data_IF_416225889771
#
_entry.id   IF_416225889771
#
_cell.length_a   1.000
_cell.length_b   1.000
_cell.length_c   1.000
_cell.angle_alpha   90.00
_cell.angle_beta   90.00
_cell.angle_gamma   90.00
#
_symmetry.space_group_name_H-M   'P 1'
#
loop_
_entity.id
_entity.type
_entity.pdbx_description
1 polymer ?
#
# COMPACT_ATOMS: atom_id res chain seq x y z
N UNK A 1 9.27 -2.58 28.71
CA UNK A 1 8.37 -2.04 27.91
C UNK A 1 8.16 -0.71 28.31
N UNK A 2 8.79 0.26 27.60
CA UNK A 2 7.99 1.69 28.73
C UNK A 2 6.51 1.84 28.07
N UNK A 3 5.87 2.57 29.31
CA UNK A 3 4.61 3.14 28.74
C UNK A 3 4.49 3.58 27.28
N UNK A 4 5.42 4.24 26.84
CA UNK A 4 4.76 5.14 25.84
C UNK A 4 5.19 3.73 24.33
N UNK A 5 6.16 2.74 24.32
CA UNK A 5 6.29 1.44 24.03
C UNK A 5 4.65 0.81 23.67
N UNK A 6 3.92 0.51 25.20
CA UNK A 6 3.21 -0.02 25.26
C UNK A 6 2.10 0.81 24.69
N UNK A 7 1.75 2.30 24.48
CA UNK A 7 0.97 3.09 23.54
C UNK A 7 0.95 2.58 22.56
N UNK A 8 2.35 2.90 21.94
CA UNK A 8 2.59 2.49 20.59
C UNK A 8 2.68 1.48 19.57
N UNK A 9 3.36 0.52 20.07
CA UNK A 9 3.16 -1.34 19.89
C UNK A 9 1.70 -1.56 20.06
N UNK A 10 1.32 -1.31 21.37
CA UNK A 10 -0.02 -2.32 21.82
C UNK A 10 -1.35 -1.68 21.36
N UNK A 11 -1.62 -0.39 22.05
CA UNK A 11 -2.87 0.12 22.17
C UNK A 11 -3.57 0.70 20.62
N UNK A 12 -1.60 1.38 20.19
CA UNK A 12 -2.50 2.16 18.95
C UNK A 12 -2.79 1.13 18.07
N UNK A 13 -2.30 0.21 17.47
CA UNK A 13 -2.66 -0.99 16.41
C UNK A 13 -4.37 -1.47 16.77
N UNK A 14 -4.78 -1.31 17.89
CA UNK A 14 -6.05 -2.12 18.36
C UNK A 14 -7.12 -0.87 17.84
N UNK A 15 -6.56 0.30 18.48
CA UNK A 15 -7.37 1.48 18.33
C UNK A 15 -7.63 1.29 16.56
N UNK A 16 -6.62 1.83 16.44
CA UNK A 16 -6.74 1.96 14.86
C UNK A 16 -7.33 1.08 14.07
N UNK A 17 -7.51 -0.44 14.19
CA UNK A 17 -8.30 -1.29 13.66
C UNK A 17 -9.50 -1.19 14.17
N UNK A 18 -9.88 -0.85 15.56
CA UNK A 18 -11.34 -0.79 15.43
C UNK A 18 -11.85 0.59 15.29
N UNK A 19 -11.24 1.50 14.64
CA UNK A 19 -11.86 2.47 14.08
C UNK A 19 -11.90 2.43 12.83
N UNK A 20 -11.35 2.00 11.97
CA UNK A 20 -11.23 1.27 10.53
C UNK A 20 -12.48 0.58 10.34
N UNK A 21 -12.48 -0.42 11.34
CA UNK A 21 -13.46 -1.73 11.21
C UNK A 21 -15.03 -0.64 11.45
N UNK A 22 -15.31 -0.51 12.77
CA UNK A 22 -16.46 0.42 13.17
C UNK A 22 -16.78 2.26 12.56
N UNK A 23 -15.51 2.85 11.90
CA UNK A 23 -15.93 3.88 11.12
C UNK A 23 -16.44 3.11 9.52
N UNK A 24 -15.86 1.88 9.21
CA UNK A 24 -16.52 1.61 7.91
C UNK A 24 -17.81 1.51 8.07
N UNK A 25 -18.11 0.45 9.27
CA UNK A 25 -19.65 -0.08 9.49
C UNK A 25 -20.97 0.82 9.30
N UNK A 26 -20.14 1.79 10.33
CA UNK A 26 -21.05 3.52 10.53
C UNK A 26 -20.80 3.64 9.56
N UNK A 27 -19.84 4.62 8.08
CA UNK A 27 -20.48 4.74 6.97
C UNK A 27 -21.01 4.14 6.13
N UNK A 28 -20.72 2.75 6.16
CA UNK A 28 -21.95 1.90 5.24
C UNK A 28 -23.48 2.01 5.50
N UNK A 29 -23.59 2.40 6.70
CA UNK A 29 -25.14 2.25 7.51
C UNK A 29 -25.71 3.84 7.22
N UNK A 30 -24.69 4.49 7.34
CA UNK A 30 -25.60 6.31 7.43
C UNK A 30 -24.85 7.46 6.18
N UNK A 31 -23.94 6.85 5.07
CA UNK A 31 -23.52 7.26 3.68
C UNK A 31 -23.52 6.71 2.84
N UNK A 32 -24.35 5.75 2.58
CA UNK A 32 -24.23 4.81 0.99
C UNK A 32 -23.90 5.57 -0.03
N UNK A 33 -24.78 6.22 -0.14
CA UNK A 33 -24.55 7.95 -1.68
C UNK A 33 -23.31 8.13 -1.71
N UNK A 34 -22.73 8.70 -0.08
CA UNK A 34 -21.24 8.54 -0.62
C UNK A 34 -20.47 8.15 -0.57
N UNK A 35 -20.45 6.09 -0.80
CA UNK A 35 -19.73 5.16 -0.94
C UNK A 35 -19.50 4.83 -2.54
N UNK A 36 -19.07 5.73 -3.07
CA UNK A 36 -18.24 5.77 -4.15
C UNK A 36 -16.59 5.75 -4.77
N UNK A 37 -16.34 5.21 -5.68
CA UNK A 37 -14.68 5.37 -5.94
C UNK A 37 -14.34 7.01 -6.39
N UNK A 38 -15.22 7.49 -6.82
CA UNK A 38 -15.14 8.97 -7.18
C UNK A 38 -13.78 9.14 -8.12
N UNK A 39 -14.70 8.49 -9.03
CA UNK A 39 -13.72 8.04 -10.52
C UNK A 39 -13.92 9.85 -11.38
N UNK A 40 -12.50 9.86 -11.76
CA UNK A 40 -12.22 11.20 -12.46
C UNK A 40 -11.83 11.02 -13.96
N UNK A 41 -11.86 10.00 -14.03
CA UNK A 41 -11.95 9.25 -15.43
C UNK A 41 -12.41 10.23 -16.87
N UNK A 42 -13.53 10.83 -16.48
CA UNK A 42 -14.23 11.69 -17.38
C UNK A 42 -13.43 12.87 -17.61
N UNK A 43 -12.86 13.57 -16.53
CA UNK A 43 -12.01 14.71 -16.80
C UNK A 43 -10.49 14.41 -17.77
N UNK A 44 -9.88 13.16 -17.47
CA UNK A 44 -9.22 12.78 -18.18
C UNK A 44 -8.72 11.60 -18.18
N UNK A 45 -8.15 10.67 -19.14
CA UNK A 45 -8.23 9.13 -19.35
C UNK A 45 -6.60 8.91 -19.73
N UNK A 46 -6.29 9.65 -20.31
CA UNK A 46 -4.55 9.29 -21.02
C UNK A 46 -3.37 9.63 -19.81
N UNK A 47 -3.52 10.17 -19.12
CA UNK A 47 -2.61 9.95 -17.80
C UNK A 47 -3.42 8.72 -16.92
N UNK A 48 -4.69 8.48 -16.65
CA UNK A 48 -5.22 7.48 -16.11
C UNK A 48 -5.26 6.14 -16.51
N UNK A 49 -5.13 5.91 -17.93
CA UNK A 49 -5.06 4.92 -18.49
C UNK A 49 -3.96 3.80 -18.42
N UNK A 50 -2.76 4.63 -17.71
CA UNK A 50 -1.19 4.39 -17.26
C UNK A 50 -0.71 4.09 -16.09
N UNK A 51 -1.39 5.28 -15.57
CA UNK A 51 -0.67 5.72 -14.25
C UNK A 51 -1.92 3.98 -13.15
N UNK A 52 -3.22 4.47 -13.26
CA UNK A 52 -4.46 3.60 -12.60
C UNK A 52 -3.92 1.87 -12.22
N UNK A 53 -3.99 1.45 -13.89
CA UNK A 53 -3.11 -0.05 -14.10
C UNK A 53 -2.18 -0.37 -12.91
N UNK A 54 -0.87 0.45 -13.24
CA UNK A 54 0.38 0.90 -12.66
C UNK A 54 0.14 0.59 -10.82
N UNK A 55 -0.53 1.51 -10.72
CA UNK A 55 -0.94 1.63 -9.37
C UNK A 55 -1.20 0.59 -8.70
N UNK A 56 -2.76 0.31 -9.73
CA UNK A 56 -3.23 -1.10 -8.61
C UNK A 56 -2.89 -2.49 -8.97
N UNK A 57 -2.07 -2.71 -9.68
CA UNK A 57 -1.54 -3.83 -10.41
C UNK A 57 0.15 -3.92 -9.22
N UNK A 58 0.65 -2.53 -9.21
CA UNK A 58 1.92 -3.05 -8.20
C UNK A 58 1.07 -2.85 -6.59
N UNK A 59 0.47 -2.12 -6.20
CA UNK A 59 -0.41 -2.51 -4.93
C UNK A 59 -0.95 -3.38 -4.76
N UNK A 60 -1.42 -4.31 -5.59
CA UNK A 60 -2.38 -5.37 -5.43
C UNK A 60 -1.14 -6.86 -4.99
N UNK A 61 0.18 -6.62 -6.13
CA UNK A 61 1.29 -7.52 -5.23
C UNK A 61 1.78 -7.14 -4.46
N UNK A 62 1.95 -6.13 -3.70
CA UNK A 62 2.65 -5.75 -2.70
C UNK A 62 1.59 -6.54 -1.45
N UNK A 63 0.52 -5.90 -1.41
CA UNK A 63 -0.61 -6.77 -0.68
C UNK A 63 -0.48 -8.09 -0.10
N UNK A 64 -0.21 -8.83 -1.73
CA UNK A 64 -0.26 -10.36 -1.58
C UNK A 64 1.11 -10.62 -1.45
N UNK A 65 2.49 -9.99 -1.49
CA UNK A 65 3.23 -10.45 -0.65
C UNK A 65 3.57 -10.20 0.73
N UNK A 66 2.57 -8.61 1.33
CA UNK A 66 2.33 -9.14 2.98
C UNK A 66 2.09 -9.33 3.30
N UNK A 67 0.86 -10.42 2.63
CA UNK A 67 -0.44 -11.41 2.97
C UNK A 67 0.90 -12.61 3.34
N UNK A 68 1.77 -13.22 2.01
CA UNK A 68 2.36 -14.61 2.39
C UNK A 68 3.92 -14.21 2.94
N UNK A 69 3.87 -12.84 3.48
CA UNK A 69 5.48 -13.03 4.40
C UNK A 69 5.26 -12.78 6.14
N UNK A 70 3.47 -11.87 6.15
CA UNK A 70 3.40 -12.27 7.65
C UNK A 70 2.08 -12.86 7.95
N UNK A 71 1.21 -13.57 6.93
CA UNK A 71 0.18 -14.34 7.51
C UNK A 71 0.44 -15.87 7.38
N UNK A 72 1.31 -16.09 6.27
CA UNK A 72 1.90 -17.62 6.08
C UNK A 72 2.87 -18.16 6.78
N UNK A 73 2.83 -19.16 7.85
CA UNK A 73 3.63 -19.47 8.68
C UNK A 73 5.24 -19.90 8.06
N UNK A 74 6.02 -20.30 8.27
CA UNK A 74 7.08 -20.50 8.03
C UNK A 74 7.13 -22.18 7.76
N UNK A 75 6.42 -23.04 8.65
CA UNK A 75 6.13 -24.64 8.46
C UNK A 75 4.99 -24.59 7.55
N UNK A 76 4.40 -23.80 7.50
CA UNK A 76 3.54 -24.23 5.88
C UNK A 76 4.14 -24.18 4.91
N UNK A 77 4.72 -23.25 4.92
CA UNK A 77 5.91 -23.02 3.07
C UNK A 77 6.97 -24.00 3.14
N UNK A 78 7.23 -24.72 4.24
CA UNK A 78 7.81 -25.82 4.09
C UNK A 78 7.66 -27.11 4.35
N UNK A 79 6.77 -27.07 4.39
CA UNK A 79 5.12 -28.38 4.06
C UNK A 79 4.97 -28.59 2.93
N UNK A 80 4.64 -27.62 2.53
CA UNK A 80 4.35 -27.47 1.03
C UNK A 80 5.54 -27.54 -0.05
N UNK A 81 6.70 -27.46 0.29
CA UNK A 81 8.30 -27.98 -0.30
C UNK A 81 8.49 -26.78 -1.06
N UNK A 82 8.22 -25.48 -0.68
CA UNK A 82 8.70 -24.22 -1.04
C UNK A 82 10.44 -24.24 -0.86
N UNK A 83 11.41 -24.20 -1.43
CA UNK A 83 12.43 -23.76 -0.66
C UNK A 83 12.78 -22.62 -0.69
N UNK A 84 13.19 -22.02 0.90
CA UNK A 84 13.60 -21.14 1.24
C UNK A 84 14.04 -20.24 0.39
N UNK A 85 15.36 -20.51 -1.19
CA UNK A 85 15.80 -19.56 -1.86
C UNK A 85 14.79 -19.08 -2.83
N UNK A 86 13.95 -20.10 -3.16
CA UNK A 86 13.10 -19.52 -3.56
C UNK A 86 12.31 -18.38 -3.27
N UNK A 87 11.56 -18.82 -2.19
CA UNK A 87 10.45 -17.52 -1.25
C UNK A 87 11.77 -16.08 -1.11
N UNK A 88 12.97 -16.45 -0.99
CA UNK A 88 13.91 -14.94 -0.67
C UNK A 88 14.05 -14.24 -2.42
N UNK A 89 13.88 -15.33 -3.44
CA UNK A 89 14.08 -14.54 -4.44
C UNK A 89 12.68 -14.02 -5.14
N UNK A 90 11.52 -14.81 -4.24
CA UNK A 90 9.89 -14.09 -5.29
C UNK A 90 9.86 -12.80 -4.60
N UNK A 91 10.56 -12.47 -2.75
CA UNK A 91 9.88 -11.35 -2.14
C UNK A 91 11.05 -10.60 -2.55
N UNK A 92 12.22 -10.30 -2.64
CA UNK A 92 13.37 -9.92 -3.26
C UNK A 92 12.80 -8.92 -4.31
N UNK A 93 12.71 -10.12 -5.46
CA UNK A 93 12.37 -9.41 -7.25
C UNK A 93 11.30 -9.20 -7.31
N UNK A 94 10.18 -9.84 -6.91
CA UNK A 94 8.94 -9.70 -6.93
C UNK A 94 8.34 -8.58 -6.34
N UNK A 95 8.62 -8.13 -5.28
CA UNK A 95 8.32 -7.14 -4.37
C UNK A 95 9.23 -5.76 -4.36
N UNK A 96 10.25 -5.87 -5.38
CA UNK A 96 11.23 -4.43 -5.85
C UNK A 96 10.35 -4.27 -7.04
N UNK A 97 10.08 -5.04 -8.04
CA UNK A 97 9.23 -4.39 -9.27
C UNK A 97 8.15 -4.34 -8.88
N UNK A 98 6.89 -4.86 -7.84
CA UNK A 98 5.78 -4.00 -6.94
C UNK A 98 5.72 -2.88 -6.80
N UNK A 99 7.17 -2.46 -6.00
CA UNK A 99 7.57 -1.42 -5.62
C UNK A 99 7.65 -0.33 -6.12
N UNK A 100 8.26 -0.48 -7.39
CA UNK A 100 8.58 0.50 -8.74
C UNK A 100 7.70 0.61 -9.31
N UNK A 101 6.59 -0.60 -9.83
CA UNK A 101 5.34 -0.22 -10.01
C UNK A 101 4.22 0.73 -9.70
N UNK A 102 4.09 0.37 -8.16
CA UNK A 102 3.54 1.25 -7.44
C UNK A 102 3.59 2.42 -7.57
N UNK A 103 4.98 2.80 -6.88
CA UNK A 103 6.04 4.42 -6.81
C UNK A 103 5.54 5.12 -8.08
N UNK A 104 5.80 4.57 -9.31
CA UNK A 104 6.03 4.88 -10.56
C UNK A 104 3.78 5.39 -11.11
N UNK A 105 3.34 4.65 -10.90
CA UNK A 105 2.12 4.73 -10.81
C UNK A 105 0.93 5.94 -9.92
N UNK A 106 1.84 5.74 -8.53
CA UNK A 106 1.35 6.90 -7.33
C UNK A 106 1.61 8.20 -8.31
N UNK A 107 3.53 8.33 -8.87
CA UNK A 107 3.71 9.46 -9.24
C UNK A 107 2.87 9.96 -10.52
N UNK A 108 2.57 9.71 -11.08
CA UNK A 108 1.61 9.41 -12.40
C UNK A 108 0.58 10.32 -11.98
N UNK A 109 -0.52 9.16 -10.91
CA UNK A 109 -1.63 9.84 -10.51
C UNK A 109 -1.91 10.78 -9.82
N UNK A 110 -0.53 11.43 -8.97
CA UNK A 110 -0.34 12.61 -8.59
C UNK A 110 -0.05 13.89 -8.69
N UNK A 111 0.41 13.67 -10.19
CA UNK A 111 1.40 14.46 -11.67
C UNK A 111 -0.41 14.91 -12.08
N UNK A 112 -0.60 14.05 -12.69
CA UNK A 112 -2.19 13.78 -13.25
C UNK A 112 -3.10 15.09 -12.33
N UNK A 113 -3.40 14.99 -11.13
CA UNK A 113 -4.08 15.12 -10.07
C UNK A 113 -3.74 17.00 -10.09
N UNK A 114 -2.62 17.16 -10.21
CA UNK A 114 -1.83 18.57 -9.78
C UNK A 114 -1.99 19.63 -11.39
N UNK A 115 -1.90 18.76 -12.12
CA UNK A 115 -1.69 19.33 -13.58
C UNK A 115 -2.83 19.65 -14.75
N UNK A 116 -3.83 18.63 -14.14
CA UNK A 116 -5.05 18.77 -14.92
C UNK A 116 -6.19 19.65 -14.49
N UNK A 117 -6.64 20.75 -14.68
CA UNK A 117 -7.30 21.99 -14.09
C UNK A 117 -8.93 21.22 -13.51
N UNK A 118 -9.73 20.78 -14.24
CA UNK A 118 -10.96 19.94 -14.18
C UNK A 118 -10.56 18.75 -12.77
N UNK A 119 -9.39 18.08 -12.97
CA UNK A 119 -9.17 16.96 -11.79
C UNK A 119 -8.97 17.86 -10.42
N UNK A 120 -8.05 18.89 -10.67
CA UNK A 120 -7.17 19.37 -9.39
C UNK A 120 -8.71 20.16 -8.66
N UNK A 121 -9.68 20.68 -9.83
CA UNK A 121 -10.58 21.27 -8.94
C UNK A 121 -11.60 20.09 -8.55
N UNK A 122 -12.25 18.84 -8.51
CA UNK A 122 -12.91 17.67 -8.15
C UNK A 122 -11.88 16.93 -6.97
N UNK A 123 -10.73 17.27 -6.66
CA UNK A 123 -10.14 16.80 -5.68
C UNK A 123 -10.32 17.54 -4.47
N UNK A 124 -11.14 16.73 -3.73
CA UNK A 124 -11.50 17.19 -1.95
C UNK A 124 -10.29 17.53 -1.26
N UNK A 125 -10.49 17.59 -0.18
CA UNK A 125 -9.25 17.92 0.67
C UNK A 125 -8.88 16.71 1.57
N UNK A 126 -9.58 15.49 1.43
CA UNK A 126 -9.73 14.56 2.46
C UNK A 126 -9.13 13.51 1.45
N UNK A 127 -9.23 13.40 0.26
CA UNK A 127 -8.42 12.96 -1.50
C UNK A 127 -6.53 13.41 -1.63
N UNK A 128 -6.12 14.59 -0.77
CA UNK A 128 -5.14 15.41 -0.72
C UNK A 128 -4.74 14.20 0.67
N UNK A 129 -5.62 14.75 1.46
CA UNK A 129 -4.67 14.06 2.94
C UNK A 129 -4.47 12.55 2.83
N UNK A 130 -5.79 11.86 1.86
CA UNK A 130 -5.28 10.16 2.07
C UNK A 130 -3.93 10.15 0.80
N UNK A 131 -3.83 10.56 -0.02
CA UNK A 131 -2.64 10.70 -0.80
C UNK A 131 -1.22 11.24 0.36
N UNK A 132 -1.16 12.18 0.78
CA UNK A 132 0.09 12.13 1.86
C UNK A 132 0.47 11.12 2.56
N UNK A 133 -0.73 10.43 3.65
CA UNK A 133 -0.51 9.51 3.98
C UNK A 133 -0.13 8.00 3.32
N UNK A 134 -1.02 8.05 2.19
CA UNK A 134 -0.06 6.54 1.18
C UNK A 134 0.71 6.83 0.53
N UNK A 135 1.47 8.13 0.18
CA UNK A 135 2.45 8.28 -0.14
C UNK A 135 3.52 8.13 0.60
N UNK A 136 3.41 8.62 1.47
CA UNK A 136 4.33 8.28 2.82
C UNK A 136 4.56 6.68 3.20
N UNK A 137 3.44 5.66 3.57
CA UNK A 137 3.99 4.54 3.76
C UNK A 137 4.37 3.97 2.56
N UNK A 138 4.24 4.22 1.37
CA UNK A 138 4.85 3.30 0.31
C UNK A 138 5.84 4.10 0.04
N UNK A 139 6.75 5.11 0.16
CA UNK A 139 7.68 5.76 0.21
C UNK A 139 8.79 5.08 1.17
N UNK A 140 8.45 4.86 2.73
CA UNK A 140 9.18 4.50 3.54
C UNK A 140 9.44 2.95 3.48
N UNK A 141 8.05 2.06 3.00
CA UNK A 141 8.29 0.70 3.14
C UNK A 141 8.99 0.51 1.38
N UNK A 142 9.29 1.62 0.48
CA UNK A 142 10.08 1.05 -0.56
C UNK A 142 11.19 1.35 -0.29
N UNK A 143 11.90 2.43 0.84
CA UNK A 143 12.86 2.50 1.45
C UNK A 143 13.25 1.18 2.34
N UNK A 144 12.56 0.78 2.93
CA UNK A 144 12.87 -0.43 3.55
C UNK A 144 13.20 -1.45 2.82
N UNK A 145 12.70 -1.83 1.42
CA UNK A 145 12.81 -2.66 0.81
C UNK A 145 14.31 -2.31 0.11
N UNK A 146 14.47 -1.06 -0.35
CA UNK A 146 15.83 -1.34 -0.66
C UNK A 146 17.20 -1.66 -0.11
N UNK A 147 16.96 -1.15 1.25
CA UNK A 147 17.87 -1.21 2.84
C UNK A 147 18.15 -2.34 3.16
N UNK A 148 16.77 -3.45 3.02
CA UNK A 148 17.05 -4.45 3.94
C UNK A 148 17.44 -5.68 2.93
N UNK A 149 16.23 -5.40 1.68
CA UNK A 149 16.46 -6.72 0.87
C UNK A 149 17.86 -6.05 -0.26
N UNK A 150 18.12 -5.08 -0.90
CA UNK A 150 19.06 -4.87 -2.11
C UNK A 150 20.21 -4.48 -1.66
N UNK A 151 20.27 -3.96 -0.45
CA UNK A 151 21.71 -3.10 0.15
C UNK A 151 21.91 -4.14 1.01
N UNK A 152 21.61 -4.67 1.83
CA UNK A 152 21.82 -5.19 2.79
C UNK A 152 22.21 -7.13 2.91
N UNK A 153 22.16 -7.27 1.50
CA UNK A 153 22.77 -8.89 0.72
C UNK A 153 22.14 -9.87 1.24
N UNK A 154 20.47 -9.51 1.04
CA UNK A 154 19.55 -10.73 0.86
C UNK A 154 19.64 -11.81 2.77
N UNK A 155 20.41 -11.49 3.31
CA UNK A 155 19.92 -12.01 4.74
C UNK A 155 18.58 -11.32 5.49
N UNK A 156 17.71 -12.09 5.30
CA UNK A 156 16.70 -11.34 5.50
C UNK A 156 16.13 -10.51 7.33
N UNK A 157 15.01 -10.36 7.37
CA UNK A 157 14.44 -9.46 8.56
C UNK A 157 15.33 -10.60 9.94
N UNK A 158 16.23 -11.17 9.61
CA UNK A 158 16.99 -11.64 10.98
C UNK A 158 17.55 -11.25 11.71
#
# INVERSE_FOLDING_TARGET
MSTGEILLWVVFPYVTFAVFVVGSVWRYRYDKFGWTTRSSELYEKRLLRLGSPLFHFGLLFVILGHLMGLVIPKSLTEAVGIKEVAYHFVATYMGSIAAVALVAGLLILIYRRRTTGPVFRATTRMAKTMYVFLAASILLGSWATVQTQLLAGGHGYD
#
